data_IF_008172473729
#
_entry.id   IF_008172473729
#
_cell.length_a   1.000
_cell.length_b   1.000
_cell.length_c   1.000
_cell.angle_alpha   90.00
_cell.angle_beta   90.00
_cell.angle_gamma   90.00
#
_symmetry.space_group_name_H-M   'P 1'
#
loop_
_entity.id
_entity.type
_entity.pdbx_description
1 polymer ?
#
# COMPACT_ATOMS: atom_id res chain seq x y z
N UNK A 1 -13.91 5.15 24.19
CA UNK A 1 -13.35 4.76 22.31
C UNK A 1 -12.51 5.67 21.81
N UNK A 2 -11.84 5.68 22.02
CA UNK A 2 -10.35 6.48 20.89
C UNK A 2 -10.66 6.58 19.98
N UNK A 3 -10.03 8.06 20.02
CA UNK A 3 -10.38 8.63 18.56
C UNK A 3 -8.86 9.08 17.98
N UNK A 4 -8.84 8.80 16.87
CA UNK A 4 -7.54 9.49 15.89
C UNK A 4 -7.36 10.78 15.92
N UNK A 5 -6.73 11.26 16.79
CA UNK A 5 -5.97 12.84 16.94
C UNK A 5 -5.42 13.33 15.61
N UNK A 6 -4.31 12.58 15.76
CA UNK A 6 -3.17 12.97 14.72
C UNK A 6 -2.70 11.91 13.65
N UNK A 7 -2.22 11.89 12.25
CA UNK A 7 -1.52 10.82 11.65
C UNK A 7 -0.24 11.49 11.22
N UNK A 8 0.97 10.86 11.52
CA UNK A 8 2.03 11.23 11.33
C UNK A 8 2.61 10.42 9.76
N UNK A 9 2.89 10.65 9.16
CA UNK A 9 3.18 9.80 7.47
C UNK A 9 4.86 10.59 7.56
N UNK A 10 5.53 8.81 7.22
CA UNK A 10 7.05 8.54 7.64
C UNK A 10 7.04 7.45 6.32
N UNK A 11 8.72 7.49 6.17
CA UNK A 11 9.22 6.51 5.39
C UNK A 11 9.26 5.19 6.25
N UNK A 12 8.95 3.72 5.67
CA UNK A 12 9.26 2.72 7.09
C UNK A 12 11.03 2.48 6.56
N UNK A 13 11.32 2.48 8.17
CA UNK A 13 12.85 1.89 8.01
C UNK A 13 13.01 0.64 8.05
N UNK A 14 14.14 -0.03 7.77
CA UNK A 14 14.43 -1.50 7.30
C UNK A 14 13.87 -2.06 8.77
N UNK A 15 14.18 -1.73 10.02
CA UNK A 15 14.25 -2.12 11.08
C UNK A 15 12.57 -2.28 11.67
N UNK A 16 11.57 -0.94 11.23
CA UNK A 16 10.07 -1.31 11.51
C UNK A 16 9.45 -2.00 10.33
N UNK A 17 10.05 -2.31 9.24
CA UNK A 17 9.25 -3.34 8.38
C UNK A 17 9.80 -4.59 9.29
N UNK A 18 11.03 -4.94 9.64
CA UNK A 18 11.24 -6.15 10.37
C UNK A 18 10.32 -6.51 11.39
N UNK A 19 10.45 -5.03 12.20
CA UNK A 19 9.17 -5.36 13.76
C UNK A 19 8.08 -5.43 13.25
N UNK A 20 7.30 -5.22 12.03
CA UNK A 20 6.21 -5.33 11.74
C UNK A 20 5.68 -6.60 11.17
N UNK A 21 6.75 -7.28 10.25
CA UNK A 21 6.63 -8.88 10.06
C UNK A 21 6.45 -9.61 10.77
N UNK A 22 5.98 -10.84 10.13
CA UNK A 22 5.93 -12.17 10.72
C UNK A 22 6.32 -13.25 10.37
N UNK A 23 6.71 -13.11 9.21
CA UNK A 23 7.22 -13.93 8.22
C UNK A 23 8.46 -13.41 7.20
N UNK A 24 9.61 -13.96 7.31
CA UNK A 24 10.23 -14.26 6.07
C UNK A 24 10.12 -14.66 4.81
N UNK A 25 9.73 -14.07 3.93
CA UNK A 25 9.48 -14.86 2.65
C UNK A 25 10.61 -14.91 2.02
N UNK A 26 10.99 -16.53 1.81
CA UNK A 26 12.10 -17.19 0.78
C UNK A 26 12.04 -17.46 -0.69
N UNK A 27 10.57 -18.54 -0.45
CA UNK A 27 10.19 -19.33 -1.32
C UNK A 27 9.75 -18.41 -2.57
N UNK A 28 10.15 -18.77 -4.09
CA UNK A 28 8.73 -18.28 -5.13
C UNK A 28 7.79 -19.13 -5.28
N UNK A 29 7.30 -20.01 -4.81
CA UNK A 29 6.08 -21.49 -4.68
C UNK A 29 4.79 -21.09 -3.91
N UNK A 30 3.91 -21.02 -4.44
CA UNK A 30 2.57 -20.59 -3.78
C UNK A 30 2.18 -21.89 -3.09
N UNK A 31 1.98 -22.99 -3.76
CA UNK A 31 1.43 -23.76 -3.39
C UNK A 31 1.71 -25.38 -3.64
N UNK A 32 1.80 -26.08 -2.60
CA UNK A 32 2.49 -27.58 -2.62
C UNK A 32 1.41 -28.25 -3.31
N UNK A 33 1.92 -29.66 -3.81
CA UNK A 33 1.50 -30.44 -4.77
C UNK A 33 0.18 -30.92 -4.39
N UNK A 34 -0.07 -30.94 -2.84
CA UNK A 34 -1.61 -30.83 -2.08
C UNK A 34 -2.42 -29.79 -2.35
N UNK A 35 -1.77 -28.66 -3.45
CA UNK A 35 -2.75 -27.23 -3.11
C UNK A 35 -3.18 -26.46 -1.66
N UNK A 36 -1.81 -27.18 -1.05
CA UNK A 36 -1.95 -26.01 0.89
C UNK A 36 -1.01 -25.09 -0.04
N UNK A 37 -1.29 -23.70 0.71
CA UNK A 37 -0.13 -22.88 0.54
C UNK A 37 1.09 -23.04 1.08
N UNK A 38 2.43 -22.89 0.65
CA UNK A 38 3.88 -23.14 1.24
C UNK A 38 4.26 -22.03 2.45
N UNK A 39 4.93 -22.97 3.47
CA UNK A 39 5.64 -21.85 4.25
C UNK A 39 6.46 -21.41 3.72
N UNK A 40 7.16 -20.19 4.55
CA UNK A 40 7.92 -19.19 3.85
C UNK A 40 7.51 -18.92 2.64
N UNK A 41 6.58 -19.24 1.64
CA UNK A 41 6.28 -18.38 0.28
C UNK A 41 5.52 -17.24 0.14
N UNK A 42 5.17 -16.14 -0.38
CA UNK A 42 4.34 -15.24 -0.76
C UNK A 42 3.11 -15.53 -0.48
N UNK A 43 2.33 -16.69 0.22
CA UNK A 43 1.05 -16.58 0.36
C UNK A 43 1.07 -17.60 2.09
N UNK A 44 2.18 -17.78 2.26
CA UNK A 44 2.43 -18.17 4.19
C UNK A 44 1.07 -18.26 4.95
N UNK A 45 0.47 -18.92 5.95
CA UNK A 45 -0.54 -18.68 6.34
C UNK A 45 -0.28 -17.92 7.85
N UNK A 46 0.65 -17.37 7.88
CA UNK A 46 1.24 -16.85 8.83
C UNK A 46 0.53 -14.91 8.53
N UNK A 47 0.85 -15.24 7.15
CA UNK A 47 0.79 -13.70 6.89
C UNK A 47 -1.58 -13.51 6.62
N UNK A 48 -2.12 -14.27 7.05
CA UNK A 48 -3.61 -14.52 6.83
C UNK A 48 -3.81 -15.44 6.22
N UNK A 49 -5.34 -15.83 6.08
CA UNK A 49 -5.96 -16.69 5.38
C UNK A 49 -6.98 -16.07 4.55
N UNK A 50 -7.43 -16.81 3.29
CA UNK A 50 -8.15 -16.65 2.92
C UNK A 50 -9.48 -17.62 2.33
N UNK A 51 -8.60 -18.93 2.46
CA UNK A 51 -9.43 -20.48 2.51
C UNK A 51 -10.13 -20.98 3.58
N UNK A 52 -12.13 -21.40 2.83
CA UNK A 52 -12.68 -21.95 4.32
C UNK A 52 -11.97 -22.73 4.90
N UNK A 53 -12.86 -23.05 6.36
CA UNK A 53 -11.69 -23.63 6.73
C UNK A 53 -9.71 -24.13 7.92
N UNK A 54 -9.20 -22.59 6.84
CA UNK A 54 -8.15 -22.56 7.32
C UNK A 54 -7.95 -21.44 8.21
N UNK A 55 -7.06 -21.37 9.48
CA UNK A 55 -6.60 -20.49 10.44
C UNK A 55 -6.02 -19.88 10.45
N UNK A 56 -5.42 -18.49 10.88
CA UNK A 56 -4.44 -17.92 10.71
C UNK A 56 -3.43 -18.27 11.63
N UNK A 57 -2.20 -19.07 11.00
CA UNK A 57 -1.24 -19.44 12.14
C UNK A 57 -0.53 -17.94 13.43
N UNK A 58 -0.58 -16.93 12.99
CA UNK A 58 -0.29 -15.88 13.92
C UNK A 58 -1.27 -15.70 14.69
N UNK A 59 -2.50 -15.31 14.37
CA UNK A 59 -3.57 -14.61 15.49
C UNK A 59 -4.98 -15.63 15.91
N UNK A 60 -4.74 -17.13 14.92
CA UNK A 60 -5.99 -17.52 15.16
C UNK A 60 -6.92 -17.52 14.41
N UNK A 61 -7.42 -16.11 13.63
CA UNK A 61 -8.70 -15.85 13.51
C UNK A 61 -8.85 -16.32 12.19
N UNK A 62 -10.02 -16.81 11.83
CA UNK A 62 -10.67 -16.93 10.18
C UNK A 62 -10.55 -16.22 9.16
N UNK A 63 -11.63 -16.37 8.30
CA UNK A 63 -11.75 -15.52 7.46
C UNK A 63 -12.70 -14.18 8.19
N UNK A 64 -11.96 -13.39 7.37
CA UNK A 64 -13.20 -11.50 8.15
C UNK A 64 -12.97 -11.68 9.05
N UNK A 65 -12.22 -12.31 10.53
CA UNK A 65 -11.37 -12.11 11.37
C UNK A 65 -9.99 -11.61 11.47
N UNK A 66 -9.01 -12.16 10.70
CA UNK A 66 -8.13 -11.85 10.81
C UNK A 66 -7.85 -11.00 9.72
N UNK A 67 -6.94 -9.56 10.22
CA UNK A 67 -6.92 -8.40 9.70
C UNK A 67 -5.98 -8.61 8.69
N UNK A 68 -4.74 -9.79 8.77
CA UNK A 68 -3.64 -10.04 7.62
C UNK A 68 -2.44 -9.47 8.85
N UNK A 69 -1.22 -10.15 8.59
CA UNK A 69 0.30 -9.89 8.51
C UNK A 69 1.27 -9.38 7.62
N UNK A 70 2.02 -8.56 7.95
CA UNK A 70 2.73 -8.38 6.88
C UNK A 70 4.24 -9.25 7.14
N UNK A 71 4.77 -9.71 5.80
CA UNK A 71 5.90 -10.37 5.55
C UNK A 71 6.85 -9.35 5.04
N UNK A 72 8.09 -10.38 4.73
CA UNK A 72 9.23 -8.97 4.33
C UNK A 72 9.99 -9.94 3.66
N UNK A 73 11.13 -9.45 2.62
CA UNK A 73 11.92 -10.14 1.99
C UNK A 73 13.13 -9.10 1.67
N UNK A 74 14.21 -10.19 2.18
CA UNK A 74 15.49 -9.53 2.03
C UNK A 74 15.91 -9.27 0.61
N UNK A 75 16.24 -8.14 0.12
CA UNK A 75 16.61 -8.47 -1.11
C UNK A 75 18.06 -8.31 -1.10
N UNK A 76 18.97 -8.84 -2.02
CA UNK A 76 19.68 -9.33 -2.37
C UNK A 76 21.14 -8.17 -2.40
N UNK A 77 20.79 -7.39 -3.55
CA UNK A 77 21.57 -6.25 -3.90
C UNK A 77 19.79 -5.15 -3.24
N UNK A 78 20.53 -4.02 -2.98
CA UNK A 78 19.69 -2.41 -2.62
C UNK A 78 18.73 -1.90 -4.05
N UNK A 79 17.85 -1.76 -3.89
CA UNK A 79 17.04 -1.14 -5.20
C UNK A 79 16.51 0.20 -4.86
N UNK A 80 16.44 1.01 -6.05
CA UNK A 80 15.71 2.13 -5.73
C UNK A 80 14.35 2.40 -5.83
N UNK A 81 13.72 2.81 -4.40
CA UNK A 81 12.12 3.24 -4.68
C UNK A 81 11.93 4.44 -5.47
N UNK A 82 10.71 3.66 -6.72
CA UNK A 82 10.99 4.28 -7.77
C UNK A 82 9.82 5.33 -7.28
N UNK A 83 9.14 5.56 -6.68
CA UNK A 83 8.24 6.51 -6.00
C UNK A 83 8.81 7.94 -5.55
N UNK A 84 10.13 7.48 -5.22
CA UNK A 84 11.09 8.69 -4.37
C UNK A 84 12.06 9.34 -5.52
N UNK A 85 12.17 8.78 -6.53
CA UNK A 85 13.00 9.02 -7.90
C UNK A 85 13.61 10.37 -8.00
N UNK A 86 12.40 11.50 -7.93
CA UNK A 86 12.44 13.04 -8.27
C UNK A 86 13.12 13.69 -6.98
N UNK A 87 12.73 13.12 -5.28
CA UNK A 87 13.22 12.95 -4.24
C UNK A 87 14.70 13.14 -4.37
N UNK A 88 15.42 11.71 -4.44
CA UNK A 88 16.60 11.19 -4.70
C UNK A 88 17.19 11.90 -5.46
N UNK A 89 16.93 12.06 -7.13
CA UNK A 89 17.40 13.27 -7.32
C UNK A 89 17.75 14.62 -6.92
N UNK A 90 17.16 15.12 -6.19
CA UNK A 90 16.64 16.82 -5.72
C UNK A 90 18.00 16.56 -4.27
N UNK A 91 17.86 14.84 -3.76
CA UNK A 91 18.78 15.19 -2.30
C UNK A 91 20.70 14.56 -3.17
N UNK A 92 20.76 13.61 -4.05
CA UNK A 92 21.99 14.19 -4.91
C UNK A 92 22.71 15.34 -4.77
N UNK A 93 21.35 16.34 -5.94
CA UNK A 93 21.97 17.39 -6.45
C UNK A 93 22.62 18.81 -5.12
N UNK A 94 21.64 17.93 -3.99
CA UNK A 94 22.26 19.08 -2.97
C UNK A 94 23.08 18.61 -1.67
N UNK A 95 23.21 17.08 -2.02
CA UNK A 95 24.39 16.68 -1.21
C UNK A 95 26.02 16.72 -2.12
N UNK A 96 27.47 17.33 -1.42
CA UNK A 96 28.84 16.95 -1.29
C UNK A 96 28.43 15.33 -2.12
N UNK A 97 29.49 15.06 -2.91
CA UNK A 97 30.02 13.82 -3.38
C UNK A 97 30.83 13.46 -2.15
N UNK A 98 31.51 14.54 -1.58
CA UNK A 98 32.72 13.75 -0.56
C UNK A 98 32.42 13.39 0.68
N UNK A 99 32.27 14.73 1.20
CA UNK A 99 31.33 14.77 3.01
C UNK A 99 29.85 14.41 2.84
N UNK A 100 29.02 14.88 1.95
CA UNK A 100 27.89 13.93 1.65
C UNK A 100 27.16 15.35 2.67
N UNK A 101 27.39 16.38 2.87
CA UNK A 101 27.38 17.64 3.60
C UNK A 101 25.75 17.87 2.38
N UNK A 102 24.98 18.78 3.23
CA UNK A 102 24.50 19.75 1.98
C UNK A 102 24.98 21.07 1.65
N UNK A 103 24.77 21.19 0.31
CA UNK A 103 25.71 22.39 -0.40
C UNK A 103 24.89 23.36 -0.18
N UNK A 104 23.61 23.70 0.07
CA UNK A 104 22.92 25.10 0.69
C UNK A 104 23.30 25.76 2.00
N UNK A 105 24.22 26.67 1.58
CA UNK A 105 24.53 27.58 2.60
C UNK A 105 22.69 28.25 3.17
N UNK A 106 22.52 28.97 4.49
CA UNK A 106 21.24 28.97 4.86
C UNK A 106 21.27 30.60 4.56
N UNK A 107 20.79 31.47 3.46
CA UNK A 107 21.20 33.11 3.97
C UNK A 107 20.93 33.18 5.25
N UNK A 108 22.59 34.00 5.94
CA UNK A 108 22.33 34.67 6.65
C UNK A 108 21.50 35.69 7.15
N UNK A 109 20.44 35.47 8.08
CA UNK A 109 19.57 36.42 8.80
C UNK A 109 18.46 36.68 7.58
N UNK A 110 17.10 36.10 7.81
CA UNK A 110 16.05 36.42 8.03
C UNK A 110 14.94 35.61 9.50
N UNK A 111 14.48 36.24 10.30
CA UNK A 111 13.80 35.73 11.18
C UNK A 111 12.65 34.96 11.35
N UNK A 112 12.64 34.14 10.25
CA UNK A 112 11.34 33.94 9.60
C UNK A 112 11.84 31.96 9.72
N UNK A 113 11.67 31.89 10.40
CA UNK A 113 11.21 30.21 10.81
C UNK A 113 10.53 29.27 9.94
N UNK A 114 9.57 30.10 9.05
CA UNK A 114 8.90 29.29 8.22
C UNK A 114 8.75 28.92 7.05
N UNK A 115 9.81 29.95 6.42
CA UNK A 115 10.42 29.37 4.69
C UNK A 115 11.31 28.64 4.85
N UNK A 116 10.47 27.14 4.74
CA UNK A 116 11.00 26.14 3.83
C UNK A 116 11.91 26.53 2.71
N UNK A 117 13.25 26.45 2.82
CA UNK A 117 14.22 26.24 1.58
C UNK A 117 13.53 25.23 0.65
N UNK A 118 12.27 25.90 -0.56
CA UNK A 118 12.13 24.81 -1.37
C UNK A 118 13.60 24.42 -2.42
N UNK A 119 13.82 23.10 -2.42
CA UNK A 119 15.05 22.49 -2.93
C UNK A 119 14.60 22.77 -4.79
N UNK A 120 13.74 23.69 -4.65
CA UNK A 120 13.76 24.24 -6.44
C UNK A 120 14.58 25.58 -6.82
N UNK A 121 15.06 26.27 -5.92
CA UNK A 121 15.95 27.56 -6.11
C UNK A 121 16.72 28.03 -5.73
N UNK A 122 17.74 26.96 -4.82
CA UNK A 122 18.73 26.76 -4.67
C UNK A 122 19.83 26.51 -5.61
N UNK A 123 21.04 28.16 -5.49
CA UNK A 123 21.70 28.00 -6.63
C UNK A 123 22.79 27.02 -6.31
N UNK A 124 23.76 25.81 -6.62
CA UNK A 124 24.40 24.89 -6.02
C UNK A 124 25.59 25.06 -6.65
N UNK A 125 26.45 25.68 -5.78
CA UNK A 125 27.65 26.38 -5.96
C UNK A 125 28.63 24.84 -6.56
N UNK A 126 29.45 25.08 -7.21
CA UNK A 126 30.17 24.35 -7.65
C UNK A 126 31.71 23.52 -7.35
N UNK A 127 32.15 24.18 -5.76
CA UNK A 127 32.70 23.56 -4.78
C UNK A 127 31.62 23.84 -3.67
N UNK A 128 31.94 22.78 -3.49
CA UNK A 128 31.45 22.54 -1.67
C UNK A 128 32.45 23.23 -0.82
N UNK A 129 31.55 24.39 0.31
CA UNK A 129 31.92 25.06 1.26
C UNK A 129 32.06 24.27 2.45
N UNK A 130 32.14 22.83 2.63
CA UNK A 130 32.83 22.22 4.06
C UNK A 130 34.20 21.79 3.29
N UNK A 131 34.15 20.80 2.51
CA UNK A 131 35.73 20.22 2.20
C UNK A 131 36.38 20.66 0.64
N UNK A 132 35.50 21.76 -0.10
CA UNK A 132 36.26 22.03 -1.38
C UNK A 132 36.44 21.67 -2.42
N UNK A 133 35.47 20.08 -1.91
CA UNK A 133 35.13 19.09 -3.71
C UNK A 133 34.64 20.43 -4.66
N UNK A 134 34.98 19.97 -5.91
CA UNK A 134 34.08 20.72 -7.08
C UNK A 134 33.37 19.09 -7.18
N UNK A 135 31.78 19.65 -7.17
CA UNK A 135 30.48 19.02 -7.58
C UNK A 135 30.84 18.69 -9.01
N UNK A 136 29.85 17.62 -9.30
CA UNK A 136 29.92 17.03 -10.88
C UNK A 136 28.59 17.43 -11.02
N UNK A 137 28.03 17.48 -12.21
CA UNK A 137 26.90 17.54 -12.92
C UNK A 137 26.23 16.15 -12.74
N UNK A 138 25.23 16.43 -12.19
CA UNK A 138 24.38 14.76 -11.74
C UNK A 138 23.16 15.42 -13.08
N UNK A 139 22.70 14.43 -13.69
CA UNK A 139 21.85 13.51 -14.72
C UNK A 139 20.85 12.97 -14.05
N UNK A 140 19.36 13.43 -14.61
CA UNK A 140 18.40 11.91 -14.44
C UNK A 140 17.48 11.75 -15.56
N UNK A 141 17.81 10.17 -15.96
CA UNK A 141 17.38 9.70 -16.48
C UNK A 141 15.91 8.84 -16.25
N UNK A 142 15.08 8.74 -16.76
CA UNK A 142 13.88 8.47 -16.19
C UNK A 142 13.88 7.05 -17.32
N UNK A 143 13.63 5.86 -16.55
CA UNK A 143 12.60 5.94 -14.69
C UNK A 143 13.31 6.17 -13.50
N UNK A 144 14.65 5.82 -13.80
CA UNK A 144 15.17 5.41 -12.10
C UNK A 144 16.69 5.56 -12.17
N UNK A 145 16.91 6.27 -13.29
CA UNK A 145 18.84 6.09 -13.84
C UNK A 145 19.21 7.66 -13.37
N UNK A 146 20.26 7.27 -12.75
CA UNK A 146 21.73 8.94 -12.10
C UNK A 146 22.92 8.74 -12.94
N UNK A 147 22.75 9.45 -13.50
CA UNK A 147 24.62 9.91 -14.22
C UNK A 147 25.19 10.80 -13.21
N UNK A 148 26.63 10.27 -13.41
CA UNK A 148 27.79 11.61 -12.45
C UNK A 148 28.22 11.73 -13.63
N UNK A 149 28.55 13.18 -14.56
CA UNK A 149 29.34 13.22 -15.51
C UNK A 149 29.89 11.93 -16.12
N UNK A 150 28.54 11.73 -16.42
CA UNK A 150 28.83 10.23 -17.74
C UNK A 150 28.69 9.40 -16.72
N UNK A 151 29.13 8.90 -15.56
CA UNK A 151 28.70 7.68 -15.11
C UNK A 151 27.48 7.36 -14.56
N UNK A 152 27.06 6.42 -14.85
CA UNK A 152 25.91 5.65 -14.18
C UNK A 152 26.21 5.40 -12.21
N UNK A 153 25.46 6.05 -11.56
CA UNK A 153 25.52 5.75 -10.37
C UNK A 153 24.41 4.70 -9.60
N UNK A 154 25.57 3.59 -8.92
CA UNK A 154 24.63 2.28 -8.30
C UNK A 154 23.70 2.96 -7.52
N UNK A 155 22.85 2.00 -6.99
CA UNK A 155 22.06 2.16 -5.62
C UNK A 155 22.88 2.17 -4.84
N UNK A 156 24.04 1.03 -4.38
CA UNK A 156 25.11 1.11 -3.51
C UNK A 156 25.63 2.86 -2.99
N UNK A 157 25.86 2.69 -4.04
CA UNK A 157 26.98 4.11 -3.89
C UNK A 157 25.97 5.56 -3.09
N UNK A 158 25.12 5.39 -3.99
CA UNK A 158 24.02 6.49 -3.41
C UNK A 158 23.71 6.27 -1.90
N UNK A 159 23.26 5.21 -1.58
CA UNK A 159 22.81 5.03 -0.37
C UNK A 159 23.45 5.18 0.47
N UNK A 160 25.49 4.82 0.42
CA UNK A 160 26.64 5.05 1.48
C UNK A 160 26.52 6.83 1.45
N UNK A 161 26.61 7.33 0.26
CA UNK A 161 26.50 8.93 0.38
C UNK A 161 25.11 9.38 1.14
N UNK A 162 23.86 9.25 0.96
CA UNK A 162 23.05 9.19 2.05
C UNK A 162 23.12 8.48 3.26
N UNK A 163 23.94 7.59 3.52
CA UNK A 163 23.83 6.96 5.05
C UNK A 163 24.59 8.53 5.86
N UNK A 164 25.90 8.90 5.23
CA UNK A 164 26.82 9.85 5.55
C UNK A 164 26.45 11.33 5.85
N UNK A 165 25.52 11.19 5.59
CA UNK A 165 24.28 12.85 5.70
C UNK A 165 23.88 12.78 7.69
N UNK A 166 24.28 14.12 8.53
CA UNK A 166 23.93 14.60 9.28
C UNK A 166 22.52 14.94 9.63
N UNK A 167 21.87 14.30 10.90
CA UNK A 167 20.81 14.74 11.36
C UNK A 167 20.39 16.23 11.56
N UNK A 168 21.43 17.16 11.60
CA UNK A 168 21.23 18.14 11.35
C UNK A 168 21.23 18.59 10.14
N UNK A 169 21.68 18.52 9.18
CA UNK A 169 21.52 19.05 7.43
C UNK A 169 20.52 18.53 7.22
N UNK A 170 19.54 17.38 7.54
CA UNK A 170 17.87 17.08 7.16
C UNK A 170 17.29 17.94 7.42
N UNK A 171 17.08 18.29 8.74
CA UNK A 171 16.47 19.45 9.21
C UNK A 171 16.19 20.63 8.85
N UNK A 172 17.35 21.32 8.34
CA UNK A 172 17.64 22.49 7.16
C UNK A 172 17.06 22.19 5.49
N UNK A 173 16.78 21.03 5.15
CA UNK A 173 16.08 21.34 4.29
C UNK A 173 15.05 20.35 4.25
N UNK A 174 13.92 20.90 5.29
CA UNK A 174 13.13 20.21 5.53
C UNK A 174 12.12 18.60 5.28
N UNK A 175 13.25 17.42 4.92
CA UNK A 175 13.06 16.72 5.29
C UNK A 175 12.76 15.95 6.40
N UNK A 176 11.51 15.62 6.20
CA UNK A 176 10.79 15.46 7.73
C UNK A 176 9.83 13.59 6.97
N UNK A 177 10.04 13.13 8.59
CA UNK A 177 9.61 11.58 8.29
C UNK A 177 10.36 10.43 8.24
N UNK A 178 11.68 10.75 8.36
CA UNK A 178 12.79 9.48 7.97
C UNK A 178 14.21 9.64 7.65
N UNK A 179 14.67 8.85 7.59
CA UNK A 179 16.44 8.75 6.79
C UNK A 179 16.28 9.00 5.54
N UNK A 180 17.34 9.99 4.44
CA UNK A 180 17.11 9.43 3.15
C UNK A 180 17.73 8.35 2.60
N UNK A 181 18.65 7.36 3.46
CA UNK A 181 18.91 6.06 3.16
C UNK A 181 18.00 5.22 2.85
N UNK A 182 17.20 5.39 3.30
CA UNK A 182 15.24 4.41 3.32
C UNK A 182 14.94 4.52 2.25
N UNK A 183 15.08 5.58 1.13
CA UNK A 183 14.58 6.12 -0.40
C UNK A 183 15.60 4.64 -1.10
N UNK A 184 16.24 3.68 -0.07
CA UNK A 184 16.93 2.90 -1.28
C UNK A 184 16.39 1.39 -0.44
N UNK A 185 15.59 0.57 -0.71
CA UNK A 185 15.24 -0.62 -0.46
C UNK A 185 16.09 -1.54 0.05
N UNK A 186 16.08 -2.05 0.86
CA UNK A 186 17.16 -2.94 1.60
C UNK A 186 16.20 -4.28 1.65
N UNK A 187 15.04 -4.08 2.33
CA UNK A 187 14.16 -4.81 2.86
C UNK A 187 12.42 -4.34 1.86
N UNK A 188 11.67 -5.22 1.56
CA UNK A 188 10.87 -5.17 1.03
C UNK A 188 9.60 -5.97 1.84
N UNK A 189 8.85 -4.58 1.85
CA UNK A 189 7.46 -5.60 2.84
C UNK A 189 6.56 -5.75 2.18
N UNK A 190 6.23 -7.40 2.58
CA UNK A 190 5.27 -7.92 1.55
C UNK A 190 3.67 -7.26 2.21
N UNK A 191 3.06 -7.34 1.58
CA UNK A 191 1.70 -6.94 1.67
C UNK A 191 1.18 -8.44 2.42
N UNK A 192 -0.15 -7.97 3.23
CA UNK A 192 -0.94 -9.60 3.62
C UNK A 192 -1.39 -10.08 2.49
N UNK A 193 -2.14 -10.72 3.06
CA UNK A 193 -3.14 -11.76 2.26
C UNK A 193 -4.26 -11.29 2.02
N UNK A 194 -5.01 -11.22 2.48
CA UNK A 194 -6.35 -10.65 2.75
C UNK A 194 -5.91 -8.67 1.95
N UNK A 195 -4.70 -8.09 1.39
CA UNK A 195 -5.28 -7.39 0.29
C UNK A 195 -4.86 -7.80 -0.85
N UNK A 196 -4.35 -9.40 -0.83
CA UNK A 196 -4.43 -10.12 -2.08
C UNK A 196 -5.23 -10.91 -1.89
N UNK A 197 -6.58 -11.02 -2.34
CA UNK A 197 -7.60 -12.18 -2.68
C UNK A 197 -7.22 -13.15 -3.63
N UNK A 198 -7.39 -14.46 -3.95
CA UNK A 198 -7.24 -14.99 -5.10
C UNK A 198 -8.69 -15.00 -5.33
N UNK A 199 -9.12 -15.60 -6.67
CA UNK A 199 -10.37 -15.83 -7.05
C UNK A 199 -10.35 -17.03 -7.52
N UNK A 200 -11.22 -17.76 -7.48
CA UNK A 200 -11.58 -18.98 -7.89
C UNK A 200 -12.62 -19.37 -8.92
N UNK A 201 -11.94 -19.34 -10.11
CA UNK A 201 -13.45 -19.53 -10.88
C UNK A 201 -14.20 -20.70 -10.98
N UNK A 202 -15.41 -20.50 -11.65
CA UNK A 202 -16.21 -21.88 -11.58
C UNK A 202 -15.64 -22.74 -12.35
N UNK A 203 -14.69 -22.82 -13.16
CA UNK A 203 -14.12 -24.05 -13.38
C UNK A 203 -13.25 -24.82 -12.52
N UNK A 204 -13.13 -24.74 -11.02
CA UNK A 204 -12.17 -25.07 -9.87
C UNK A 204 -10.71 -24.25 -10.14
N UNK A 205 -10.50 -23.66 -11.05
CA UNK A 205 -9.36 -23.03 -11.26
C UNK A 205 -8.98 -21.79 -10.30
N UNK A 206 -7.91 -21.68 -9.32
CA UNK A 206 -7.76 -20.70 -8.95
C UNK A 206 -7.34 -19.32 -10.13
N UNK A 207 -7.23 -18.13 -9.82
CA UNK A 207 -6.95 -16.75 -10.39
C UNK A 207 -6.13 -16.04 -9.17
N UNK A 208 -5.29 -16.50 -9.17
CA UNK A 208 -4.21 -14.92 -8.29
C UNK A 208 -3.87 -13.82 -8.43
N UNK A 209 -4.30 -12.82 -7.01
CA UNK A 209 -4.06 -11.19 -7.57
C UNK A 209 -2.84 -10.96 -8.01
N UNK A 210 -2.92 -9.96 -9.06
CA UNK A 210 -1.57 -9.40 -10.36
C UNK A 210 -0.65 -8.65 -8.87
N UNK A 211 -1.03 -8.20 -7.40
CA UNK A 211 0.30 -8.26 -7.06
C UNK A 211 0.84 -9.75 -6.27
N UNK A 212 -0.01 -10.45 -6.21
CA UNK A 212 0.62 -12.04 -6.18
C UNK A 212 1.97 -12.25 -6.95
N UNK A 213 1.36 -12.75 -8.40
CA UNK A 213 1.72 -12.96 -9.30
C UNK A 213 3.20 -12.30 -9.83
N UNK A 214 3.50 -10.67 -9.06
CA UNK A 214 4.46 -9.80 -9.36
C UNK A 214 5.63 -10.48 -8.12
N UNK A 215 5.05 -10.60 -7.07
CA UNK A 215 5.53 -10.49 -6.19
C UNK A 215 6.22 -12.18 -5.72
N UNK A 216 5.56 -13.01 -6.43
CA UNK A 216 6.34 -14.02 -7.31
C UNK A 216 7.50 -14.03 -8.04
N UNK A 217 7.03 -13.01 -8.63
CA UNK A 217 9.11 -12.85 -10.26
C UNK A 217 9.70 -11.98 -9.03
N UNK A 218 9.13 -11.20 -8.45
CA UNK A 218 10.54 -10.48 -7.35
C UNK A 218 10.87 -11.12 -6.25
N UNK A 219 10.42 -12.61 -5.87
CA UNK A 219 10.72 -13.49 -5.06
C UNK A 219 12.00 -14.42 -5.65
N UNK A 220 11.25 -14.64 -6.78
CA UNK A 220 12.44 -15.71 -7.98
C UNK A 220 13.55 -14.87 -8.38
N UNK A 221 13.07 -13.56 -8.92
CA UNK A 221 14.47 -13.24 -9.33
C UNK A 221 15.64 -12.94 -8.70
N UNK A 222 14.92 -12.54 -7.00
CA UNK A 222 15.97 -12.45 -5.89
C UNK A 222 16.73 -13.12 -5.46
N UNK A 223 16.12 -14.77 -5.25
CA UNK A 223 16.90 -15.93 -5.08
C UNK A 223 17.74 -16.44 -6.27
N UNK A 224 17.46 -16.44 -7.36
CA UNK A 224 18.40 -16.42 -8.76
C UNK A 224 19.78 -15.26 -7.99
N UNK A 225 19.24 -14.19 -8.44
CA UNK A 225 20.47 -13.04 -7.75
C UNK A 225 21.14 -13.33 -6.30
N UNK A 226 20.74 -14.14 -5.39
CA UNK A 226 21.28 -14.80 -4.30
C UNK A 226 22.54 -15.94 -4.93
N UNK A 227 21.47 -16.79 -5.31
CA UNK A 227 22.20 -17.90 -5.65
C UNK A 227 23.77 -17.63 -6.49
N UNK A 228 23.63 -16.56 -7.30
CA UNK A 228 24.86 -16.07 -8.33
C UNK A 228 25.82 -15.67 -7.76
N UNK A 229 25.45 -14.93 -6.73
CA UNK A 229 26.40 -14.38 -5.95
C UNK A 229 27.05 -15.00 -5.41
N UNK A 230 26.44 -16.24 -4.64
CA UNK A 230 26.99 -17.02 -3.55
C UNK A 230 27.89 -17.74 -4.61
N UNK A 231 27.93 -18.27 -6.10
CA UNK A 231 28.58 -18.97 -6.84
C UNK A 231 29.69 -18.34 -7.53
N UNK A 232 29.76 -16.91 -7.03
CA UNK A 232 30.61 -15.79 -7.91
C UNK A 232 30.74 -15.82 -9.16
N UNK A 233 29.39 -15.89 -9.46
CA UNK A 233 29.30 -16.15 -11.18
C UNK A 233 29.89 -13.79 -11.27
N UNK A 234 29.93 -13.75 -12.73
CA UNK A 234 30.50 -12.66 -13.49
C UNK A 234 29.80 -11.39 -12.77
N UNK A 235 30.27 -10.10 -12.60
CA UNK A 235 29.88 -9.11 -12.58
C UNK A 235 28.57 -8.61 -13.26
N UNK A 236 28.49 -8.90 -15.07
CA UNK A 236 27.83 -8.46 -15.55
C UNK A 236 26.61 -9.57 -15.55
N UNK A 237 26.53 -10.74 -14.97
CA UNK A 237 25.67 -11.67 -15.21
C UNK A 237 24.66 -11.01 -13.55
N UNK A 238 25.18 -10.39 -12.85
CA UNK A 238 25.16 -10.22 -11.37
C UNK A 238 24.25 -8.47 -11.72
N UNK A 239 24.75 -7.81 -12.67
CA UNK A 239 24.43 -6.53 -13.08
C UNK A 239 22.86 -6.96 -13.82
N UNK A 240 22.74 -7.58 -14.83
CA UNK A 240 21.91 -7.82 -15.50
C UNK A 240 20.57 -8.26 -14.66
N UNK A 241 20.77 -9.62 -13.53
CA UNK A 241 20.38 -9.99 -12.36
C UNK A 241 19.53 -8.98 -12.12
N UNK A 242 20.16 -7.72 -11.39
CA UNK A 242 20.15 -6.57 -10.66
C UNK A 242 19.05 -5.80 -11.03
N UNK A 243 19.59 -5.53 -12.21
CA UNK A 243 18.30 -4.89 -13.17
C UNK A 243 17.03 -5.22 -13.41
N UNK A 244 16.67 -6.58 -13.66
CA UNK A 244 15.80 -7.40 -13.26
C UNK A 244 15.11 -7.42 -12.07
N UNK A 245 15.36 -7.64 -10.99
CA UNK A 245 15.12 -7.23 -9.89
C UNK A 245 14.50 -5.66 -9.74
N UNK A 246 15.49 -4.57 -10.06
CA UNK A 246 14.71 -3.34 -10.15
C UNK A 246 13.31 -3.10 -11.15
N UNK A 247 13.90 -3.38 -12.22
CA UNK A 247 12.12 -3.69 -12.88
C UNK A 247 11.07 -4.46 -12.61
N UNK A 248 11.09 -5.55 -11.63
CA UNK A 248 10.17 -6.24 -11.03
C UNK A 248 9.84 -5.53 -9.73
N UNK A 249 10.59 -4.76 -8.96
CA UNK A 249 10.44 -4.05 -8.19
C UNK A 249 9.52 -2.79 -8.45
N UNK A 250 9.85 -2.29 -9.90
CA UNK A 250 9.40 -0.93 -9.92
C UNK A 250 7.91 -1.14 -10.83
N UNK A 251 7.80 -2.30 -11.42
CA UNK A 251 6.55 -2.90 -11.73
C UNK A 251 5.43 -2.82 -11.16
N UNK A 252 5.81 -3.39 -9.57
CA UNK A 252 5.03 -3.81 -8.53
C UNK A 252 4.61 -2.18 -8.33
N UNK A 253 5.33 -1.19 -7.91
CA UNK A 253 4.78 0.12 -7.57
C UNK A 253 3.68 0.65 -8.67
N UNK A 254 4.80 0.98 -9.49
CA UNK A 254 3.66 1.43 -10.82
C UNK A 254 4.39 0.79 -12.11
N UNK A 255 2.79 -0.08 -12.44
CA UNK A 255 3.08 -0.28 -13.72
C UNK A 255 3.03 0.26 -15.13
N UNK A 256 2.45 1.67 -15.03
CA UNK A 256 2.60 2.45 -16.12
C UNK A 256 3.51 3.76 -16.36
N UNK A 257 4.85 2.93 -15.79
CA UNK A 257 6.04 3.99 -15.71
C UNK A 257 6.16 3.75 -17.50
N UNK A 258 6.64 5.51 -17.48
CA UNK A 258 7.17 5.71 -19.06
C UNK A 258 8.91 5.26 -18.83
N UNK A 259 9.05 4.56 -20.16
CA UNK A 259 10.38 4.30 -20.31
C UNK A 259 10.85 2.48 -20.05
N UNK A 260 9.77 1.64 -19.46
CA UNK A 260 9.75 0.78 -18.54
C UNK A 260 8.38 0.08 -19.53
N UNK A 261 9.01 -1.28 -20.06
CA UNK A 261 7.92 -2.21 -20.23
C UNK A 261 7.02 -2.49 -19.51
N UNK A 262 5.59 -3.01 -20.39
CA UNK A 262 4.39 -3.01 -18.95
C UNK A 262 4.68 -4.18 -18.60
N UNK A 263 4.72 -5.09 -17.75
CA UNK A 263 4.27 -6.27 -17.32
C UNK A 263 2.88 -6.63 -17.39
N UNK A 264 2.76 -8.17 -18.03
CA UNK A 264 1.72 -8.47 -18.24
C UNK A 264 1.45 -9.87 -18.09
N UNK A 265 0.15 -10.13 -17.55
CA UNK A 265 -0.03 -11.64 -17.25
C UNK A 265 0.39 -12.50 -18.59
N UNK A 266 0.21 -13.89 -18.51
CA UNK A 266 0.35 -14.69 -19.88
C UNK A 266 -0.70 -14.06 -20.82
N UNK A 267 -1.89 -14.40 -20.21
CA UNK A 267 -2.96 -13.48 -21.00
C UNK A 267 -2.73 -12.18 -22.00
N UNK A 268 -1.70 -11.88 -21.79
CA UNK A 268 -1.40 -10.64 -22.16
C UNK A 268 -2.36 -8.80 -21.79
N UNK A 269 -3.05 -9.59 -20.83
CA UNK A 269 -3.35 -8.18 -19.64
C UNK A 269 -2.33 -7.82 -19.26
N UNK A 270 -2.40 -6.22 -18.80
CA UNK A 270 -1.35 -5.50 -18.04
C UNK A 270 -1.83 -5.90 -16.90
N UNK A 271 -0.44 -6.08 -15.41
CA UNK A 271 -0.93 -5.98 -14.46
C UNK A 271 -1.20 -4.95 -13.77
N UNK A 272 -2.24 -4.94 -12.59
CA UNK A 272 -2.52 -3.26 -11.99
C UNK A 272 -1.75 -3.56 -10.99
N UNK A 273 -0.65 -2.53 -10.56
CA UNK A 273 -0.18 -2.04 -9.65
C UNK A 273 -0.52 -1.50 -8.45
N UNK A 274 0.41 -1.26 -7.62
CA UNK A 274 -0.01 -0.73 -6.22
C UNK A 274 -0.44 1.08 -6.52
N UNK A 275 -0.01 1.34 -7.28
CA UNK A 275 -0.26 3.20 -7.62
C UNK A 275 -2.07 3.44 -8.07
N UNK A 276 -2.19 2.40 -9.48
CA UNK A 276 -3.05 1.69 -10.32
C UNK A 276 -4.34 1.97 -9.45
N UNK A 277 -3.94 0.96 -8.36
CA UNK A 277 -5.23 0.45 -7.05
C UNK A 277 -5.73 2.39 -6.25
N UNK A 278 -4.57 2.49 -6.33
CA UNK A 278 -5.02 3.74 -5.36
C UNK A 278 -5.34 5.24 -5.69
N UNK A 279 -4.79 5.26 -7.14
CA UNK A 279 -5.29 6.68 -7.88
C UNK A 279 -6.04 6.45 -9.09
N UNK A 280 -6.94 5.56 -9.56
CA UNK A 280 -7.88 4.92 -10.78
C UNK A 280 -8.66 5.51 -10.51
N UNK A 281 -10.16 5.78 -11.48
CA UNK A 281 -11.35 6.40 -11.36
C UNK A 281 -11.65 5.19 -10.26
N UNK A 282 -11.74 4.04 -10.34
CA UNK A 282 -12.01 2.83 -9.54
C UNK A 282 -11.66 2.67 -8.90
N UNK A 283 -10.13 3.46 -8.51
CA UNK A 283 -9.60 3.10 -7.88
C UNK A 283 -9.80 3.29 -5.69
N UNK A 284 -9.23 2.53 -4.72
CA UNK A 284 -9.75 2.89 -3.65
C UNK A 284 -10.02 4.01 -3.32
N UNK A 285 -9.22 5.30 -3.43
CA UNK A 285 -9.41 6.62 -2.81
C UNK A 285 -11.04 7.14 -3.11
N UNK A 286 -11.00 6.80 -4.84
CA UNK A 286 -12.31 7.48 -5.14
C UNK A 286 -13.65 6.59 -4.93
N UNK A 287 -13.42 5.33 -5.24
CA UNK A 287 -14.28 4.65 -4.96
C UNK A 287 -14.37 4.02 -3.86
N UNK A 288 -13.66 3.81 -2.62
CA UNK A 288 -14.00 3.15 -1.67
C UNK A 288 -13.99 4.02 -0.36
N UNK A 289 -13.19 5.29 -0.43
CA UNK A 289 -12.82 6.31 0.63
C UNK A 289 -13.93 7.51 0.71
N UNK A 290 -13.85 7.98 -0.48
CA UNK A 290 -14.35 8.82 -1.00
C UNK A 290 -15.97 8.92 -1.04
N UNK A 291 -16.29 7.97 -2.27
CA UNK A 291 -17.70 7.66 -2.58
C UNK A 291 -18.19 6.23 -1.61
N UNK A 292 -19.03 5.62 -0.85
CA UNK A 292 -19.79 4.39 -0.50
C UNK A 292 -20.65 3.77 -1.07
N UNK A 293 -21.24 2.79 -1.53
CA UNK A 293 -22.53 2.20 -1.64
C UNK A 293 -23.11 2.12 -0.15
N UNK A 294 -24.38 2.83 0.25
CA UNK A 294 -24.36 3.01 1.60
C UNK A 294 -25.79 1.89 1.74
N UNK A 295 -26.48 1.18 2.75
CA UNK A 295 -27.25 0.33 2.81
C UNK A 295 -28.06 1.19 2.99
N UNK A 296 -29.93 0.49 3.15
CA UNK A 296 -31.05 1.07 3.90
C UNK A 296 -31.16 2.59 3.11
N UNK A 297 -31.02 2.35 1.57
CA UNK A 297 -31.62 3.03 0.51
C UNK A 297 -31.97 2.61 -0.80
N UNK A 298 -33.29 3.44 -1.56
CA UNK A 298 -34.41 2.94 -2.14
C UNK A 298 -34.06 4.24 -3.50
N UNK A 299 -34.74 3.52 -4.51
CA UNK A 299 -34.86 4.50 -5.83
C UNK A 299 -35.81 4.09 -6.56
N UNK A 300 -36.46 4.89 -6.93
CA UNK A 300 -37.84 5.06 -8.01
C UNK A 300 -37.96 6.41 -8.91
N UNK A 301 -38.81 5.80 -9.49
CA UNK A 301 -39.53 6.78 -10.52
C UNK A 301 -40.10 8.02 -9.93
N UNK A 302 -40.36 9.26 -9.73
CA UNK A 302 -40.63 10.06 -9.02
C UNK A 302 -42.89 10.05 -9.83
N UNK A 303 -43.63 10.98 -9.06
CA UNK A 303 -44.87 11.03 -9.63
C UNK A 303 -45.80 12.45 -8.98
N UNK A 304 -45.69 13.28 -9.78
CA UNK A 304 -46.64 14.41 -8.86
C UNK A 304 -48.05 14.30 -8.24
N UNK A 305 -48.20 14.43 -7.00
CA UNK A 305 -49.40 13.99 -6.35
C UNK A 305 -49.33 15.48 -5.49
N UNK A 306 -50.56 16.37 -5.78
CA UNK A 306 -50.70 17.38 -5.26
C UNK A 306 -51.87 17.42 -3.98
N UNK A 307 -51.52 15.86 -3.19
CA UNK A 307 -52.57 16.10 -2.05
C UNK A 307 -52.08 15.95 -1.42
N UNK A 308 -50.50 15.53 -1.07
CA UNK A 308 -49.73 15.46 0.04
C UNK A 308 -48.98 16.79 0.81
N UNK A 309 -48.83 17.29 1.80
CA UNK A 309 -48.21 18.60 2.17
C UNK A 309 -46.76 18.46 1.61
N UNK A 310 -46.62 19.63 1.47
CA UNK A 310 -44.95 19.81 1.03
C UNK A 310 -43.94 19.59 1.52
N UNK A 311 -44.30 19.09 3.09
CA UNK A 311 -43.28 18.46 3.86
C UNK A 311 -43.32 16.84 4.00
N UNK A 312 -44.19 16.23 2.91
CA UNK A 312 -44.65 14.70 2.79
C UNK A 312 -43.95 14.33 1.71
N UNK A 313 -43.73 12.80 1.69
CA UNK A 313 -43.08 12.93 0.22
C UNK A 313 -44.00 10.57 0.60
N UNK A 314 -44.35 10.82 -0.50
CA UNK A 314 -45.34 9.50 -0.99
C UNK A 314 -43.92 8.26 -1.15
N UNK A 315 -44.16 7.16 -0.32
CA UNK A 315 -43.45 6.05 -0.28
C UNK A 315 -44.20 5.06 -0.56
N UNK A 316 -43.62 4.27 -1.62
CA UNK A 316 -44.80 2.90 -2.20
C UNK A 316 -44.31 1.65 -1.02
N UNK A 317 -45.62 1.33 -0.40
CA UNK A 317 -45.90 0.23 0.44
C UNK A 317 -44.29 -1.29 0.58
N UNK A 318 -43.92 -1.39 -0.99
CA UNK A 318 -42.96 -2.28 -1.15
C UNK A 318 -42.37 -1.93 -0.51
N UNK A 319 -41.74 -0.69 -0.62
CA UNK A 319 -40.26 0.24 -0.23
C UNK A 319 -40.45 -0.07 1.52
N UNK A 320 -41.45 0.84 1.65
CA UNK A 320 -41.67 0.54 3.40
C UNK A 320 -41.72 -0.89 4.20
N UNK A 321 -42.06 -1.49 3.09
CA UNK A 321 -41.82 -2.88 4.35
C UNK A 321 -40.66 -3.62 3.95
N UNK A 322 -38.87 -2.83 3.31
CA UNK A 322 -38.00 -3.52 2.88
C UNK A 322 -36.90 -3.12 4.01
N UNK A 323 -37.50 -1.05 3.98
CA UNK A 323 -36.70 -0.56 4.62
C UNK A 323 -37.18 -0.12 6.41
N UNK A 324 -36.29 -0.39 6.68
CA UNK A 324 -36.22 -0.66 8.66
C UNK A 324 -35.87 0.26 9.22
N UNK A 325 -36.64 0.93 10.12
CA UNK A 325 -35.49 1.61 10.94
C UNK A 325 -35.15 1.17 12.11
N UNK A 326 -34.15 0.97 13.20
CA UNK A 326 -33.90 0.28 14.73
C UNK A 326 -34.07 1.24 15.64
N UNK A 327 -35.15 0.94 15.90
CA UNK A 327 -36.08 1.25 17.47
C UNK A 327 -35.57 0.69 18.63
N UNK A 328 -35.18 1.55 20.21
CA UNK A 328 -34.92 0.59 20.91
C UNK A 328 -36.37 0.83 22.10
N UNK A 329 -36.19 -0.91 22.39
CA UNK A 329 -37.82 -0.90 23.60
C UNK A 329 -37.39 -0.53 24.78
N UNK A 330 -38.62 0.88 24.97
CA UNK A 330 -38.71 1.21 26.39
C UNK A 330 -40.33 1.15 26.91
N UNK A 331 -39.89 1.70 28.50
CA UNK A 331 -40.89 1.15 28.73
C UNK A 331 -42.40 1.97 28.37
N UNK A 332 -42.07 3.14 27.61
CA UNK A 332 -43.52 3.79 26.90
C UNK A 332 -43.67 3.39 25.27
N UNK A 333 -42.72 2.83 24.68
CA UNK A 333 -43.23 2.20 23.53
C UNK A 333 -43.02 1.06 23.38
N UNK A 334 -43.17 0.24 24.77
CA UNK A 334 -43.35 -1.36 24.48
C UNK A 334 -44.87 -1.52 24.09
N UNK A 335 -46.03 -1.09 24.51
CA UNK A 335 -47.04 -1.57 24.05
C UNK A 335 -47.48 -1.09 22.28
N UNK A 336 -46.69 0.14 22.01
CA UNK A 336 -46.62 0.06 20.48
C UNK A 336 -45.84 -1.11 19.41
N UNK A 337 -44.74 -1.07 19.84
CA UNK A 337 -43.75 -2.24 19.21
C UNK A 337 -44.72 -3.68 19.13
N UNK A 338 -45.40 -3.87 20.50
CA UNK A 338 -45.77 -5.16 20.65
C UNK A 338 -47.06 -4.82 19.51
N UNK A 339 -47.75 -4.09 19.00
CA UNK A 339 -48.94 -4.11 18.08
C UNK A 339 -48.53 -4.24 16.81
N UNK A 340 -47.05 -3.53 16.70
CA UNK A 340 -46.57 -3.95 15.31
C UNK A 340 -45.77 -4.83 14.66
N UNK A 341 -45.62 -5.96 15.99
CA UNK A 341 -44.87 -7.01 16.16
C UNK A 341 -46.35 -8.37 15.89
N UNK A 342 -47.41 -7.99 16.21
CA UNK A 342 -48.41 -8.98 16.40
C UNK A 342 -49.09 -8.18 14.74
N UNK A 343 -48.63 -7.03 14.53
CA UNK A 343 -49.21 -7.37 12.94
C UNK A 343 -48.50 -7.27 11.83
N UNK A 344 -47.22 -8.26 11.98
CA UNK A 344 -46.05 -8.64 10.96
C UNK A 344 -45.17 -7.23 10.62
N UNK A 345 -45.40 -6.53 11.08
CA UNK A 345 -44.84 -5.25 10.43
C UNK A 345 -43.24 -4.69 11.05
N UNK A 346 -42.47 -5.74 11.65
CA UNK A 346 -41.12 -6.06 11.87
C UNK A 346 -40.63 -7.09 11.31
N UNK A 347 -39.40 -6.88 10.88
CA UNK A 347 -38.40 -7.52 10.13
C UNK A 347 -37.63 -8.56 11.08
N UNK A 348 -36.76 -7.78 11.87
CA UNK A 348 -35.85 -8.28 12.78
C UNK A 348 -35.88 -7.59 14.21
N UNK A 349 -35.62 -8.43 15.27
CA UNK A 349 -35.50 -8.35 16.34
C UNK A 349 -34.50 -8.87 16.85
N UNK A 350 -33.02 -7.91 17.50
CA UNK A 350 -31.86 -7.47 18.08
C UNK A 350 -32.10 -7.71 19.27
N UNK A 351 -31.70 -8.62 20.00
CA UNK A 351 -31.61 -8.88 21.34
C UNK A 351 -30.91 -8.04 22.23
N UNK A 352 -30.75 -8.24 23.43
CA UNK A 352 -29.79 -7.57 24.60
C UNK A 352 -28.42 -8.12 24.12
N UNK A 353 -28.25 -9.60 23.75
CA UNK A 353 -27.00 -10.12 23.38
C UNK A 353 -26.32 -10.12 22.27
N UNK A 354 -27.39 -8.72 21.07
CA UNK A 354 -26.55 -8.36 20.12
C UNK A 354 -26.75 -9.38 18.76
N UNK A 355 -27.77 -10.21 19.25
CA UNK A 355 -27.98 -11.54 18.27
C UNK A 355 -29.44 -11.17 17.46
N UNK A 356 -29.13 -11.09 16.22
CA UNK A 356 -30.55 -10.14 15.19
C UNK A 356 -31.09 -11.43 14.48
N UNK A 357 -32.31 -11.54 15.17
CA UNK A 357 -33.36 -12.79 14.53
C UNK A 357 -34.20 -11.97 13.43
N UNK A 358 -34.47 -12.58 12.39
CA UNK A 358 -35.30 -12.40 11.53
C UNK A 358 -36.81 -13.26 12.28
N UNK A 359 -37.75 -12.26 12.06
CA UNK A 359 -39.37 -12.40 12.26
C UNK A 359 -39.73 -12.95 11.34
N UNK A 360 -39.69 -14.60 11.58
CA UNK A 360 -40.52 -15.63 10.55
C UNK A 360 -42.00 -16.15 11.74
N UNK A 361 -42.90 -16.58 10.41
CA UNK A 361 -44.17 -17.13 11.42
C UNK A 361 -44.15 -18.30 12.19
N UNK A 362 -43.01 -19.18 11.91
CA UNK A 362 -42.39 -19.70 12.90
C UNK A 362 -41.45 -19.60 14.23
N UNK A 363 -41.15 -18.57 14.08
CA UNK A 363 -40.54 -17.84 15.41
C UNK A 363 -41.21 -16.65 15.79
N UNK A 364 -42.35 -16.73 15.86
CA UNK A 364 -43.07 -15.55 16.09
C UNK A 364 -43.34 -15.62 17.80
#
# INVERSE_FOLDING_TARGET
MYRITELMFGIMSPELIKSLARVRVVNSDLYDADGYPVEGGVMDPRMGVIDPGLYCRTCGGGIGECMGHFGYLELAKPVINVLYTKTIYQLLKITCRKCSRILIVPPEKSGDEKKKLSIKSATIPSKCPHCGAEQKKISFVKPYIYYEDKKELDPITIRERFEKIPDSDLKKVGFRGGRPEWLILTLFPIPPITMRPSITLESGERSEDDLTHKLVDIVRINQSLKENIDIGAPEFILNDLWELVQYHVATYFDNELTGVPLARHRSGRPLKGLIQRLKAKEGRIRGNLLGKRVNFSSRTVISPDPRISINEVGVPEIVAKELTIPEYVTKANIKYIKSLFDADKINYVIRPDGRKIKVTKDNK
#
